data_IF_005670762447
#
_entry.id   IF_005670762447
#
_cell.length_a   1.000
_cell.length_b   1.000
_cell.length_c   1.000
_cell.angle_alpha   90.00
_cell.angle_beta   90.00
_cell.angle_gamma   90.00
#
_symmetry.space_group_name_H-M   'P 1'
#
loop_
_entity.id
_entity.type
_entity.pdbx_description
1 polymer ?
#
# COMPACT_ATOMS: atom_id res chain seq x y z
N UNK A 1 -2.88 -20.88 5.64
CA UNK A 1 -3.93 -20.09 4.13
C UNK A 1 -4.71 -19.13 5.02
N UNK A 2 -5.68 -20.13 5.92
CA UNK A 2 -6.62 -19.70 6.28
C UNK A 2 -6.41 -18.20 7.03
N UNK A 3 -5.66 -17.86 8.03
CA UNK A 3 -5.09 -16.59 8.44
C UNK A 3 -4.86 -15.33 7.53
N UNK A 4 -3.90 -15.80 6.51
CA UNK A 4 -3.98 -14.46 5.22
C UNK A 4 -5.62 -14.08 4.65
N UNK A 5 -6.29 -14.82 4.45
CA UNK A 5 -7.66 -14.34 4.06
C UNK A 5 -8.56 -13.93 5.48
N UNK A 6 -8.38 -14.11 6.87
CA UNK A 6 -9.01 -13.28 7.52
C UNK A 6 -8.29 -12.31 7.88
N UNK A 7 -6.94 -11.72 7.43
CA UNK A 7 -6.33 -10.62 7.58
C UNK A 7 -7.07 -9.82 6.51
N UNK A 8 -7.01 -9.99 5.39
CA UNK A 8 -7.76 -9.43 4.20
C UNK A 8 -8.86 -9.16 4.09
N UNK A 9 -9.64 -9.94 5.07
CA UNK A 9 -11.00 -9.68 5.63
C UNK A 9 -11.37 -8.31 6.58
N UNK A 10 -10.65 -8.72 6.96
CA UNK A 10 -10.47 -7.50 8.55
C UNK A 10 -10.33 -5.98 7.50
N UNK A 11 -8.91 -5.86 6.95
CA UNK A 11 -8.48 -5.26 5.81
C UNK A 11 -9.72 -4.53 5.58
N UNK A 12 -10.39 -5.16 4.78
CA UNK A 12 -11.76 -5.12 4.29
C UNK A 12 -12.57 -3.89 4.70
N UNK A 13 -13.02 -4.74 6.20
CA UNK A 13 -13.78 -4.28 6.88
C UNK A 13 -13.45 -3.17 7.45
N UNK A 14 -12.40 -3.07 7.93
CA UNK A 14 -11.83 -1.38 8.77
C UNK A 14 -11.29 -0.58 7.78
N UNK A 15 -11.64 -0.58 6.14
CA UNK A 15 -11.68 0.14 5.42
C UNK A 15 -12.28 0.57 4.75
N UNK A 16 -13.06 1.51 4.36
CA UNK A 16 -13.95 2.17 3.53
C UNK A 16 -13.29 2.34 2.43
N UNK A 17 -12.16 2.95 2.23
CA UNK A 17 -11.08 3.07 1.06
C UNK A 17 -10.79 1.64 0.43
N UNK A 18 -11.03 0.78 1.32
CA UNK A 18 -10.74 -0.59 0.70
C UNK A 18 -11.97 -1.18 -0.14
N UNK A 19 -12.96 -0.95 1.08
CA UNK A 19 -14.34 -1.58 0.66
C UNK A 19 -14.81 -0.91 -0.65
N UNK A 20 -15.01 0.46 -0.85
CA UNK A 20 -16.06 1.41 -1.50
C UNK A 20 -15.17 2.36 -2.07
N UNK A 21 -13.56 2.26 -1.89
CA UNK A 21 -13.06 3.58 -3.21
C UNK A 21 -13.45 3.69 -3.87
N UNK A 22 -13.12 5.16 -4.70
CA UNK A 22 -12.77 5.07 -5.95
C UNK A 22 -11.25 4.57 -5.76
N UNK A 23 -10.74 4.04 -7.68
CA UNK A 23 -9.64 3.59 -8.29
C UNK A 23 -9.14 4.96 -8.72
N UNK A 24 -7.66 5.33 -8.21
CA UNK A 24 -6.87 6.37 -8.23
C UNK A 24 -5.42 6.07 -8.44
N UNK A 25 -4.87 7.08 -9.50
CA UNK A 25 -3.19 7.25 -9.51
C UNK A 25 -2.70 6.39 -9.72
N UNK A 26 -3.38 5.09 -10.73
CA UNK A 26 -2.72 3.71 -10.85
C UNK A 26 -1.41 4.17 -11.87
N UNK A 27 -0.43 3.23 -11.57
CA UNK A 27 0.59 3.13 -12.44
C UNK A 27 0.89 1.59 -12.41
N UNK A 28 2.01 1.69 -13.32
CA UNK A 28 3.09 0.24 -13.78
C UNK A 28 4.30 0.49 -13.71
N UNK A 29 5.27 -0.22 -12.90
CA UNK A 29 6.47 -0.49 -13.17
C UNK A 29 6.67 -1.60 -13.72
N UNK A 30 7.16 -2.48 -14.86
CA UNK A 30 7.18 -3.43 -15.44
C UNK A 30 6.25 -4.61 -14.95
N UNK A 31 6.51 -5.11 -13.70
CA UNK A 31 5.70 -6.43 -13.51
C UNK A 31 5.18 -6.06 -11.98
N UNK A 32 5.38 -4.91 -11.46
CA UNK A 32 4.95 -4.27 -10.42
C UNK A 32 3.76 -3.24 -10.57
N UNK A 33 2.44 -3.68 -10.21
CA UNK A 33 1.40 -2.67 -10.22
C UNK A 33 0.85 -1.82 -8.65
N UNK A 34 0.34 -0.65 -9.00
CA UNK A 34 0.72 0.35 -7.78
C UNK A 34 -1.18 1.47 -8.46
N UNK A 35 -1.44 1.09 -6.95
CA UNK A 35 -2.90 2.28 -7.06
C UNK A 35 -3.14 2.40 -6.14
N UNK A 36 -3.76 3.83 -5.89
CA UNK A 36 -4.64 4.00 -4.67
C UNK A 36 -6.12 3.85 -4.71
N UNK A 37 -6.80 3.52 -3.40
CA UNK A 37 -8.07 3.82 -3.16
C UNK A 37 -8.52 4.79 -2.54
N UNK A 38 -9.44 5.96 -3.06
CA UNK A 38 -9.72 6.71 -1.99
C UNK A 38 -11.54 6.93 -1.52
N UNK A 39 -11.43 7.33 -0.50
CA UNK A 39 -12.93 7.52 -0.19
C UNK A 39 -13.35 8.75 1.67
N UNK A 40 -13.85 9.26 1.56
CA UNK A 40 -13.95 10.34 2.32
C UNK A 40 -12.61 10.42 3.33
N UNK A 41 -12.10 11.16 2.33
CA UNK A 41 -10.62 11.21 3.12
C UNK A 41 -9.75 10.41 3.45
N UNK A 42 -10.08 8.69 3.01
CA UNK A 42 -9.29 7.78 3.23
C UNK A 42 -8.60 7.69 1.81
N UNK A 43 -7.42 7.63 2.17
CA UNK A 43 -6.29 6.82 1.01
C UNK A 43 -5.69 5.97 1.71
N UNK A 44 -5.80 4.93 0.67
CA UNK A 44 -5.06 3.56 0.34
C UNK A 44 -3.98 3.42 0.16
N UNK A 45 -2.88 3.00 -0.07
CA UNK A 45 -2.05 2.68 -1.65
C UNK A 45 -1.84 1.40 -1.31
N UNK A 46 -2.23 0.16 -2.62
CA UNK A 46 -2.03 -0.94 -3.11
C UNK A 46 -0.83 -1.32 -3.94
N UNK A 47 0.26 -1.56 -3.88
CA UNK A 47 1.21 -2.44 -4.51
C UNK A 47 1.05 -3.66 -4.43
N UNK A 48 1.53 -4.10 -5.98
CA UNK A 48 1.64 -5.45 -6.15
C UNK A 48 2.78 -5.93 -6.92
N UNK A 49 3.55 -6.50 -6.99
CA UNK A 49 4.64 -7.58 -7.40
C UNK A 49 3.83 -8.72 -7.97
N UNK A 50 3.78 -8.58 -9.59
CA UNK A 50 3.48 -10.24 -10.34
C UNK A 50 4.38 -11.09 -10.56
N UNK A 51 5.69 -10.03 -10.26
CA UNK A 51 7.18 -11.14 -10.77
C UNK A 51 7.44 -11.96 -10.11
N UNK A 52 8.31 -12.91 -10.24
CA UNK A 52 9.33 -14.24 -9.65
C UNK A 52 10.79 -13.42 -8.99
N UNK A 53 11.02 -11.78 -8.86
CA UNK A 53 12.18 -11.28 -8.85
C UNK A 53 11.71 -10.28 -7.17
N UNK A 54 12.67 -9.69 -6.58
CA UNK A 54 12.32 -8.68 -6.03
C UNK A 54 12.47 -7.43 -6.69
N UNK A 55 11.44 -6.34 -6.11
CA UNK A 55 11.90 -5.04 -7.50
C UNK A 55 11.70 -3.91 -6.35
N UNK A 56 12.48 -3.24 -6.68
CA UNK A 56 12.60 -1.44 -6.02
C UNK A 56 12.14 -0.64 -6.71
N UNK A 57 10.63 -0.05 -6.50
CA UNK A 57 10.05 0.48 -7.23
C UNK A 57 9.73 2.40 -6.75
N UNK A 58 10.07 2.79 -8.10
CA UNK A 58 9.77 4.73 -7.68
C UNK A 58 8.15 4.73 -8.09
N UNK A 59 7.61 5.02 -6.89
CA UNK A 59 6.19 5.75 -6.66
C UNK A 59 6.23 6.79 -8.07
N UNK A 60 5.41 7.08 -8.71
CA UNK A 60 5.04 8.50 -9.29
C UNK A 60 4.66 9.46 -7.97
N UNK A 61 5.21 10.74 -8.88
CA UNK A 61 4.91 12.08 -7.34
C UNK A 61 3.29 11.74 -6.92
N UNK A 62 2.71 11.45 -7.70
CA UNK A 62 1.17 11.75 -7.56
C UNK A 62 0.85 10.69 -6.48
N UNK A 63 1.53 9.32 -6.33
CA UNK A 63 0.94 8.27 -5.19
C UNK A 63 2.12 8.61 -4.45
N UNK A 64 3.11 9.48 -4.46
CA UNK A 64 4.45 9.91 -3.17
C UNK A 64 3.22 10.40 -2.01
N UNK A 65 3.64 9.71 -0.93
CA UNK A 65 2.94 11.26 0.24
C UNK A 65 4.12 12.14 0.37
N UNK A 66 3.69 13.66 0.25
CA UNK A 66 4.04 14.81 0.58
C UNK A 66 4.38 15.03 2.09
N UNK A 67 4.70 14.11 2.89
CA UNK A 67 5.03 13.93 4.12
C UNK A 67 5.54 12.81 4.65
N UNK A 68 6.00 12.36 6.07
CA UNK A 68 6.84 11.17 6.71
C UNK A 68 6.28 10.50 7.09
N UNK A 69 4.74 10.05 6.99
CA UNK A 69 3.76 8.66 7.57
C UNK A 69 3.36 7.99 6.49
N UNK A 70 3.40 7.18 5.87
CA UNK A 70 2.73 6.03 5.63
C UNK A 70 3.02 5.40 6.59
N UNK A 71 1.78 4.65 6.59
CA UNK A 71 1.46 3.47 7.50
C UNK A 71 1.10 2.03 6.97
N UNK A 72 1.81 1.14 7.42
CA UNK A 72 2.07 -0.38 6.56
C UNK A 72 0.63 -0.57 7.03
N UNK A 73 -0.34 -1.21 6.53
CA UNK A 73 -1.58 -2.16 6.83
C UNK A 73 -1.54 -3.26 6.78
N UNK A 74 -0.85 -3.76 5.57
CA UNK A 74 -0.85 -5.30 5.41
C UNK A 74 0.27 -5.50 4.10
N UNK A 75 1.16 -6.61 4.28
CA UNK A 75 1.90 -7.42 3.59
C UNK A 75 2.05 -8.68 3.29
N UNK A 76 2.14 -9.01 1.93
CA UNK A 76 1.83 -10.77 1.77
C UNK A 76 3.01 -11.52 2.08
N UNK A 77 4.68 -10.67 2.08
CA UNK A 77 5.94 -11.07 1.89
C UNK A 77 5.96 -11.68 3.48
N UNK A 78 6.48 -13.35 2.89
CA UNK A 78 6.72 -14.25 4.07
C UNK A 78 7.70 -13.79 5.27
N UNK A 79 8.55 -12.78 5.09
CA UNK A 79 9.46 -12.45 5.82
C UNK A 79 8.50 -11.10 6.94
N UNK A 80 7.51 -11.27 6.51
CA UNK A 80 6.68 -9.90 7.32
C UNK A 80 5.31 -11.06 8.08
N UNK A 81 5.37 -12.25 7.69
CA UNK A 81 4.63 -12.99 8.23
C UNK A 81 2.98 -12.82 8.35
N UNK A 82 2.46 -11.84 7.32
CA UNK A 82 0.93 -11.35 7.13
C UNK A 82 0.54 -10.97 8.03
N UNK A 83 1.23 -10.38 9.50
CA UNK A 83 0.03 -9.89 10.91
C UNK A 83 -0.09 -8.83 10.87
N UNK A 84 -1.56 -8.19 10.48
CA UNK A 84 -1.94 -6.98 11.04
C UNK A 84 -1.80 -7.09 12.94
N UNK A 85 -0.57 -6.08 12.94
CA UNK A 85 0.17 -5.95 14.11
C UNK A 85 0.70 -4.68 14.31
N UNK A 86 0.41 -3.77 15.26
CA UNK A 86 1.20 -2.55 15.39
C UNK A 86 2.78 -2.16 14.90
N UNK A 87 3.39 -3.68 15.30
CA UNK A 87 4.66 -3.72 15.33
C UNK A 87 5.06 -3.34 13.83
N UNK A 88 4.59 -2.96 12.87
CA UNK A 88 5.23 -2.36 11.49
C UNK A 88 5.52 -0.71 11.87
N UNK A 89 5.36 0.29 12.67
CA UNK A 89 5.48 1.08 12.89
C UNK A 89 7.39 1.53 12.90
N UNK A 90 7.80 0.40 12.21
CA UNK A 90 9.24 0.45 11.75
C UNK A 90 9.66 0.44 10.50
N UNK A 91 8.84 -0.30 9.81
CA UNK A 91 9.00 -0.30 7.94
C UNK A 91 8.63 1.14 7.08
N UNK A 92 10.11 1.66 7.15
CA UNK A 92 10.00 2.79 6.41
C UNK A 92 9.38 2.80 4.53
N UNK A 93 8.57 4.09 4.31
CA UNK A 93 8.19 4.01 3.48
C UNK A 93 8.80 4.57 2.81
N UNK A 94 9.40 3.97 1.51
CA UNK A 94 10.61 4.38 0.38
C UNK A 94 10.17 5.34 -0.63
N UNK A 95 9.23 6.18 -1.52
CA UNK A 95 8.51 6.17 -2.56
C UNK A 95 9.65 6.19 -3.32
N UNK A 96 10.82 6.82 -3.45
CA UNK A 96 11.70 6.46 -4.55
C UNK A 96 12.42 5.17 -4.57
N UNK A 97 11.87 4.39 -4.30
CA UNK A 97 12.77 3.03 -3.99
C UNK A 97 12.02 1.80 -3.57
N UNK A 98 10.70 1.78 -3.10
CA UNK A 98 9.67 0.67 -2.16
C UNK A 98 10.48 -0.76 -2.56
N UNK A 99 10.82 -1.52 -2.07
CA UNK A 99 10.80 -2.81 -2.00
C UNK A 99 9.77 -3.66 -1.73
N UNK A 100 9.63 -4.73 -2.85
CA UNK A 100 8.43 -5.26 -3.03
C UNK A 100 9.30 -6.90 -3.18
N UNK A 101 9.02 -7.49 -2.57
CA UNK A 101 8.98 -8.97 -2.34
C UNK A 101 8.59 -9.57 -3.62
N UNK A 102 9.06 -10.93 -3.98
CA UNK A 102 8.79 -11.96 -5.52
C UNK A 102 7.10 -12.01 -4.90
N UNK A 103 6.14 -11.48 -5.68
CA UNK A 103 4.53 -12.65 -5.77
C UNK A 103 3.79 -11.90 -4.40
N UNK A 104 4.07 -10.35 -4.22
CA UNK A 104 3.62 -10.05 -3.19
C UNK A 104 3.20 -8.68 -3.09
N UNK A 105 1.98 -8.28 -2.28
CA UNK A 105 1.50 -7.12 -2.00
C UNK A 105 2.14 -6.09 -0.65
N UNK A 106 1.75 -5.36 -1.04
CA UNK A 106 1.44 -3.98 0.35
C UNK A 106 0.91 -3.25 0.35
N UNK A 107 0.25 -2.55 1.24
CA UNK A 107 -0.95 -1.80 1.50
C UNK A 107 -0.63 -0.98 2.58
N UNK A 108 -1.07 0.30 2.06
CA UNK A 108 -0.12 1.62 3.01
C UNK A 108 -1.22 2.63 3.40
N UNK A 109 -1.75 2.91 4.31
CA UNK A 109 -2.30 4.20 4.70
C UNK A 109 -1.62 5.49 4.68
N UNK A 110 -2.37 6.55 3.45
CA UNK A 110 -1.38 7.47 2.76
C UNK A 110 -2.74 8.50 3.79
N UNK A 111 -4.13 8.40 4.76
CA UNK A 111 -5.03 9.12 5.21
C UNK A 111 -4.10 10.33 6.39
N UNK A 112 -4.46 11.53 6.36
CA UNK A 112 -3.43 12.47 6.94
C UNK A 112 -2.90 13.49 6.27
N UNK A 113 -3.12 13.31 4.61
CA UNK A 113 -1.93 14.36 3.91
C UNK A 113 -3.65 14.86 3.26
N UNK A 114 -3.07 16.44 2.79
CA UNK A 114 -4.18 17.37 2.17
C UNK A 114 -2.95 17.58 1.62
N UNK A 115 -3.38 17.17 -0.29
CA UNK A 115 -3.30 17.18 -1.29
C UNK A 115 -2.59 18.88 -1.48
N UNK A 116 -0.99 19.01 -1.48
CA UNK A 116 -0.26 20.27 -2.12
C UNK A 116 -0.28 20.34 -3.46
N UNK A 117 -1.82 20.46 -3.77
CA UNK A 117 -2.15 20.81 -4.95
C UNK A 117 -3.51 21.49 -4.91
N UNK A 118 -3.22 22.88 -4.97
CA UNK A 118 -4.46 23.90 -5.21
C UNK A 118 -4.19 24.31 -6.91
N UNK A 119 -5.16 24.96 -7.28
CA UNK A 119 -5.58 24.75 -8.72
C UNK A 119 -4.85 25.58 -9.72
#
# INVERSE_FOLDING_TARGET
>A
ILRHYEDMLMLRNTRASIARGSWERAFADGLVMGFERVLNGERTLVLINYGSEARNVRLPQSAAPSGPSARLLWASEPAMAGRLQAAFNTVAFEPQGQRLAPQSVQVWDLSGQHLSGRP
#
